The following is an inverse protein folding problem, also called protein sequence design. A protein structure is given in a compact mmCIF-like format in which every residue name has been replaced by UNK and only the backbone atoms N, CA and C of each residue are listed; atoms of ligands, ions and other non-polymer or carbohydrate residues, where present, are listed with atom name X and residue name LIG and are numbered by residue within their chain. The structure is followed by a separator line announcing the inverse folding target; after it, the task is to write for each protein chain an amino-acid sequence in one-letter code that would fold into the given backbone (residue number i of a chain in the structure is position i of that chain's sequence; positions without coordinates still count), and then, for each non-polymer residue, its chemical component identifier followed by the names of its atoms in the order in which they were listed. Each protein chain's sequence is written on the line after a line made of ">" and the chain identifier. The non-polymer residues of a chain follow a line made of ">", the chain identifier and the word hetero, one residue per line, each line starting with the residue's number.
data_IF_355833746572
#
_entry.id   IF_355833746572
#
_cell.length_a   1.000
_cell.length_b   1.000
_cell.length_c   1.000
_cell.angle_alpha   90.00
_cell.angle_beta   90.00
_cell.angle_gamma   90.00
#
_symmetry.space_group_name_H-M   'P 1'
#
loop_
_entity.id
_entity.type
_entity.pdbx_description
1 polymer ?
#
# COMPACT_ATOMS: atom_id res chain seq x y z
N UNK A 1 14.83 -57.41 -9.40
CA UNK A 1 14.03 -57.18 -9.03
C UNK A 1 15.11 -55.71 -8.53
N UNK A 2 14.95 -54.69 -9.46
CA UNK A 2 16.13 -53.52 -9.93
C UNK A 2 15.02 -52.74 -9.35
N UNK A 3 16.08 -51.56 -8.53
CA UNK A 3 15.44 -50.30 -7.65
C UNK A 3 15.24 -49.23 -8.09
N UNK A 4 14.38 -48.22 -8.26
CA UNK A 4 13.93 -47.31 -8.61
C UNK A 4 14.87 -46.35 -8.91
N UNK A 5 16.29 -46.23 -8.41
CA UNK A 5 17.35 -45.27 -9.18
C UNK A 5 17.67 -45.96 -10.48
N UNK A 6 17.91 -46.97 -11.10
CA UNK A 6 17.86 -47.27 -12.19
C UNK A 6 17.21 -47.16 -13.40
N UNK A 7 15.92 -46.00 -13.40
CA UNK A 7 14.93 -46.52 -14.08
C UNK A 7 14.74 -45.13 -14.60
N UNK A 8 15.84 -43.84 -13.72
CA UNK A 8 15.78 -42.61 -14.09
C UNK A 8 16.90 -41.76 -15.07
N UNK A 9 17.93 -43.10 -15.45
CA UNK A 9 19.15 -42.56 -15.71
C UNK A 9 18.75 -43.16 -17.71
N UNK A 10 17.73 -43.77 -18.07
CA UNK A 10 18.00 -43.72 -19.30
C UNK A 10 16.95 -43.20 -19.96
N UNK A 11 16.54 -41.40 -19.17
CA UNK A 11 15.75 -40.71 -20.24
C UNK A 11 16.81 -39.17 -20.39
N UNK A 12 18.30 -39.74 -20.13
CA UNK A 12 19.11 -38.74 -20.50
C UNK A 12 20.41 -38.74 -21.05
N UNK A 13 20.44 -39.68 -22.08
CA UNK A 13 21.46 -39.96 -23.19
C UNK A 13 20.51 -39.88 -24.98
N UNK A 14 20.10 -39.39 -24.90
CA UNK A 14 20.13 -39.11 -26.38
C UNK A 14 20.16 -37.51 -26.78
N UNK A 15 21.69 -37.00 -26.95
CA UNK A 15 21.76 -36.23 -28.07
C UNK A 15 22.64 -37.26 -29.36
N UNK A 16 22.02 -36.81 -30.56
CA UNK A 16 22.68 -35.84 -31.19
C UNK A 16 22.20 -35.01 -32.41
N UNK A 17 22.67 -33.83 -32.45
CA UNK A 17 22.54 -32.81 -33.79
C UNK A 17 21.61 -32.47 -35.26
N UNK A 18 21.43 -31.33 -35.30
CA UNK A 18 21.18 -31.09 -36.65
C UNK A 18 20.22 -31.17 -37.21
N UNK A 19 19.25 -29.77 -37.41
CA UNK A 19 18.12 -29.58 -38.60
C UNK A 19 17.81 -28.04 -38.40
N UNK A 20 18.86 -27.52 -39.10
CA UNK A 20 18.23 -25.82 -39.69
C UNK A 20 16.55 -26.47 -40.59
N UNK A 21 15.62 -25.39 -40.28
CA UNK A 21 14.74 -25.40 -41.32
C UNK A 21 13.50 -24.13 -41.34
N UNK A 22 13.89 -23.43 -42.10
CA UNK A 22 12.66 -21.83 -41.72
C UNK A 22 11.83 -22.49 -42.09
N UNK A 23 10.58 -21.96 -41.85
CA UNK A 23 9.27 -22.19 -42.66
C UNK A 23 8.45 -20.89 -42.16
N UNK A 24 8.74 -19.65 -43.72
CA UNK A 24 7.62 -18.84 -43.69
C UNK A 24 6.13 -19.17 -44.10
N UNK A 25 5.32 -18.23 -44.25
CA UNK A 25 3.84 -18.44 -43.92
C UNK A 25 3.01 -16.70 -43.99
N UNK A 26 2.69 -16.73 -45.32
CA UNK A 26 1.93 -15.71 -45.99
C UNK A 26 0.61 -15.81 -45.60
N UNK A 27 -0.10 -14.78 -45.50
CA UNK A 27 -1.75 -14.88 -45.32
C UNK A 27 -2.44 -13.68 -44.96
N UNK A 28 -2.54 -12.49 -45.41
CA UNK A 28 -3.77 -11.98 -46.45
C UNK A 28 -5.10 -12.15 -45.49
N UNK A 29 -5.18 -10.48 -45.41
CA UNK A 29 -6.32 -9.63 -46.68
C UNK A 29 -7.77 -10.09 -45.70
N UNK A 30 -8.32 -8.70 -45.42
CA UNK A 30 -10.09 -8.81 -44.91
C UNK A 30 -10.21 -7.66 -44.73
N UNK A 31 -10.70 -6.43 -45.22
CA UNK A 31 -11.27 -5.00 -45.65
C UNK A 31 -12.81 -5.19 -45.25
N UNK A 32 -13.44 -4.14 -44.37
CA UNK A 32 -14.76 -3.75 -44.32
C UNK A 32 -15.55 -3.08 -43.35
N UNK A 33 -15.23 -1.61 -43.75
CA UNK A 33 -15.43 -0.52 -43.37
C UNK A 33 -16.93 -0.69 -44.11
N UNK A 34 -18.32 -0.12 -42.72
CA UNK A 34 -19.64 0.34 -43.53
C UNK A 34 -20.40 1.02 -42.38
N UNK A 35 -21.53 1.68 -42.71
CA UNK A 35 -21.61 3.11 -41.75
C UNK A 35 -22.74 2.98 -41.89
N UNK A 36 -23.37 3.52 -40.56
CA UNK A 36 -25.06 4.02 -40.54
C UNK A 36 -25.27 4.71 -39.35
N UNK A 37 -25.05 6.03 -39.82
CA UNK A 37 -25.99 7.23 -39.25
C UNK A 37 -27.72 6.74 -38.61
N UNK A 38 -28.09 7.71 -37.58
CA UNK A 38 -29.69 7.59 -37.22
C UNK A 38 -30.06 9.09 -36.64
N UNK A 39 -30.03 10.11 -37.30
CA UNK A 39 -30.69 11.26 -36.20
C UNK A 39 -32.06 10.96 -35.72
N UNK A 40 -32.05 11.82 -34.65
CA UNK A 40 -33.26 12.14 -33.78
C UNK A 40 -32.94 13.72 -32.74
N UNK A 41 -33.36 13.76 -33.36
CA UNK A 41 -33.88 15.38 -32.62
C UNK A 41 -34.93 15.21 -31.81
N UNK A 42 -35.19 15.67 -30.31
CA UNK A 42 -36.16 15.78 -29.54
C UNK A 42 -35.45 16.51 -28.08
N UNK A 43 -35.71 18.46 -27.97
CA UNK A 43 -35.46 18.95 -26.81
C UNK A 43 -36.42 18.30 -25.78
N UNK A 44 -35.82 19.17 -24.02
CA UNK A 44 -36.10 20.07 -23.00
C UNK A 44 -36.62 19.28 -22.20
N UNK A 45 -35.87 19.60 -21.22
CA UNK A 45 -36.30 19.91 -19.48
C UNK A 45 -36.51 18.72 -18.74
N UNK A 46 -35.26 18.87 -17.42
CA UNK A 46 -35.72 18.27 -16.33
C UNK A 46 -34.87 17.82 -15.46
N UNK A 47 -34.17 19.25 -14.34
CA UNK A 47 -33.39 19.28 -13.72
C UNK A 47 -33.30 18.12 -12.63
N UNK A 48 -32.26 17.48 -12.04
CA UNK A 48 -31.82 17.26 -10.02
C UNK A 48 -30.74 15.77 -10.35
N UNK A 49 -29.65 16.50 -10.12
CA UNK A 49 -29.36 16.26 -8.83
C UNK A 49 -28.64 14.60 -8.72
N UNK A 50 -27.02 14.65 -8.58
CA UNK A 50 -26.40 15.05 -7.90
C UNK A 50 -24.99 14.64 -8.74
N UNK A 51 -24.02 15.46 -9.16
CA UNK A 51 -22.56 15.83 -9.32
C UNK A 51 -21.69 15.21 -8.10
N UNK A 52 -21.49 13.59 -8.42
CA UNK A 52 -20.54 13.40 -7.45
C UNK A 52 -19.58 13.92 -8.09
N UNK A 53 -19.32 14.96 -8.18
CA UNK A 53 -17.47 15.85 -8.50
C UNK A 53 -16.63 14.89 -7.64
N UNK A 54 -16.24 13.73 -8.24
CA UNK A 54 -15.09 12.97 -7.75
C UNK A 54 -14.12 14.15 -7.91
N UNK A 55 -14.05 15.04 -7.25
CA UNK A 55 -12.37 16.09 -7.31
C UNK A 55 -11.46 14.97 -6.98
N UNK A 56 -10.39 15.14 -8.22
CA UNK A 56 -9.03 14.43 -8.01
C UNK A 56 -8.48 15.60 -6.72
N UNK A 57 -8.84 15.12 -6.00
CA UNK A 57 -7.93 15.09 -4.81
C UNK A 57 -6.45 14.73 -4.78
N UNK A 58 -5.97 15.98 -4.91
CA UNK A 58 -4.12 15.76 -5.01
C UNK A 58 -3.73 15.22 -4.33
N UNK A 59 -3.30 13.90 -3.75
CA UNK A 59 -3.05 13.23 -3.06
C UNK A 59 -2.16 13.62 -1.77
N UNK A 60 -1.55 14.88 -1.52
CA UNK A 60 -0.55 14.91 -1.06
C UNK A 60 -1.72 15.17 -0.15
N UNK A 61 -1.26 15.16 1.58
CA UNK A 61 -2.31 15.34 2.91
C UNK A 61 -1.91 17.44 2.93
N UNK A 62 -2.86 17.44 3.16
CA UNK A 62 -2.93 19.25 3.03
C UNK A 62 -2.74 19.26 5.11
N UNK A 63 -1.20 19.62 5.48
CA UNK A 63 -1.10 19.99 6.34
C UNK A 63 -1.30 20.83 7.39
N UNK A 64 -2.15 21.81 6.75
CA UNK A 64 -3.34 22.61 7.44
C UNK A 64 -4.53 21.86 7.34
N UNK A 65 -4.96 21.18 6.75
CA UNK A 65 -6.50 20.78 7.16
C UNK A 65 -6.33 19.62 8.09
N UNK A 66 -5.46 18.85 8.03
CA UNK A 66 -4.67 17.78 8.96
C UNK A 66 -5.02 18.57 10.33
N UNK A 67 -4.12 19.04 10.82
CA UNK A 67 -3.68 20.31 11.77
C UNK A 67 -5.17 20.89 12.43
N UNK A 68 -6.41 20.99 11.38
CA UNK A 68 -7.07 21.76 11.67
C UNK A 68 -8.62 20.85 12.42
N UNK A 69 -8.38 19.53 11.28
CA UNK A 69 -9.51 18.77 11.70
C UNK A 69 -9.13 17.76 13.45
N UNK A 70 -8.02 17.77 13.46
CA UNK A 70 -6.81 17.22 14.53
C UNK A 70 -7.25 18.23 15.76
N UNK A 71 -7.12 19.72 15.77
CA UNK A 71 -7.62 20.55 16.71
C UNK A 71 -9.17 20.76 16.84
N UNK A 72 -9.76 20.34 15.86
CA UNK A 72 -11.78 20.17 15.88
C UNK A 72 -12.08 19.12 16.64
N UNK A 73 -11.56 17.71 16.83
CA UNK A 73 -11.42 16.94 17.48
C UNK A 73 -11.17 16.98 18.91
N UNK A 74 -9.75 17.50 19.02
CA UNK A 74 -9.22 17.84 20.17
C UNK A 74 -10.18 18.49 21.31
N UNK A 75 -10.68 19.66 20.03
CA UNK A 75 -11.50 20.32 21.51
C UNK A 75 -13.02 20.32 21.86
N UNK A 76 -13.45 18.80 21.78
CA UNK A 76 -14.51 18.06 22.55
C UNK A 76 -15.72 18.52 22.34
N UNK A 77 -15.90 19.33 21.24
CA UNK A 77 -17.16 20.33 20.71
C UNK A 77 -17.96 19.73 19.83
N UNK A 78 -17.75 18.10 19.53
CA UNK A 78 -18.71 16.88 19.27
C UNK A 78 -20.10 17.47 20.16
N UNK A 79 -19.90 17.67 21.26
CA UNK A 79 -21.26 17.24 22.27
C UNK A 79 -21.79 18.88 22.31
N UNK A 80 -22.61 19.04 21.24
CA UNK A 80 -23.53 19.81 21.12
C UNK A 80 -23.92 20.21 19.76
N UNK A 81 -23.09 19.62 18.44
CA UNK A 81 -23.54 20.19 17.45
C UNK A 81 -24.73 19.94 16.74
N UNK A 82 -25.39 21.14 15.96
CA UNK A 82 -26.29 20.16 14.71
C UNK A 82 -25.75 18.94 14.53
N UNK A 83 -27.28 18.13 14.25
CA UNK A 83 -26.94 16.61 13.66
C UNK A 83 -26.49 16.91 12.21
N UNK A 84 -26.63 17.60 11.18
CA UNK A 84 -26.03 17.57 10.16
C UNK A 84 -24.58 18.24 10.06
N UNK A 85 -24.16 19.39 10.69
CA UNK A 85 -22.72 19.61 10.92
C UNK A 85 -22.13 18.31 11.62
N UNK A 86 -22.70 17.48 12.53
CA UNK A 86 -22.06 15.97 13.16
C UNK A 86 -21.50 14.96 12.20
N UNK A 87 -22.48 15.02 11.12
CA UNK A 87 -22.81 14.16 9.65
C UNK A 87 -21.83 15.12 8.93
N UNK A 88 -21.03 16.21 8.53
CA UNK A 88 -20.35 16.48 7.53
C UNK A 88 -18.86 16.68 8.42
N UNK A 89 -18.83 16.62 9.99
CA UNK A 89 -17.51 16.66 9.93
C UNK A 89 -16.95 14.72 10.24
N UNK A 90 -17.92 14.30 10.56
CA UNK A 90 -17.91 12.91 10.01
C UNK A 90 -17.23 12.31 8.72
N UNK A 91 -17.87 13.17 7.74
CA UNK A 91 -17.78 13.08 6.61
C UNK A 91 -16.11 13.05 6.24
N UNK A 92 -15.62 14.49 6.65
CA UNK A 92 -14.58 15.31 6.21
C UNK A 92 -13.61 14.10 7.47
N UNK A 93 -13.46 13.84 8.22
CA UNK A 93 -13.11 12.84 9.12
C UNK A 93 -12.44 11.57 8.38
N UNK A 94 -13.48 10.75 7.65
CA UNK A 94 -13.51 9.82 7.00
C UNK A 94 -12.90 10.14 5.48
N UNK A 95 -12.77 11.31 4.82
CA UNK A 95 -11.86 11.76 3.65
C UNK A 95 -10.47 11.97 4.15
N UNK A 96 -10.33 12.52 5.26
CA UNK A 96 -8.95 12.75 6.04
C UNK A 96 -8.05 11.04 6.21
N UNK A 97 -8.46 10.54 6.70
CA UNK A 97 -8.19 8.94 7.26
C UNK A 97 -8.10 8.41 6.14
N UNK A 98 -8.52 8.36 4.71
CA UNK A 98 -8.17 7.93 3.57
C UNK A 98 -6.94 8.76 2.92
N UNK A 99 -7.08 10.22 3.06
CA UNK A 99 -5.79 10.85 2.22
C UNK A 99 -4.61 10.65 3.54
N UNK A 100 -4.58 10.24 4.59
CA UNK A 100 -3.70 9.02 5.63
C UNK A 100 -3.25 7.91 4.94
N UNK A 101 -4.39 7.13 4.69
CA UNK A 101 -3.89 5.85 4.27
C UNK A 101 -2.62 5.87 2.88
N UNK A 102 -3.66 6.80 1.94
CA UNK A 102 -2.52 7.35 1.14
C UNK A 102 -1.55 7.50 0.68
N UNK A 103 -0.85 8.76 1.77
CA UNK A 103 0.24 8.76 2.35
C UNK A 103 1.92 8.22 2.85
N UNK A 104 0.75 7.27 4.12
CA UNK A 104 1.49 6.13 4.84
C UNK A 104 1.84 5.22 3.29
N UNK A 105 0.54 5.44 2.30
CA UNK A 105 1.47 4.42 1.39
C UNK A 105 2.76 4.44 0.64
N UNK A 106 2.10 6.05 0.55
CA UNK A 106 3.57 6.50 -0.74
C UNK A 106 4.50 6.55 -0.18
N UNK A 107 4.41 6.97 1.04
CA UNK A 107 6.03 6.97 2.39
C UNK A 107 6.87 5.91 2.24
N UNK A 108 5.84 4.65 2.40
CA UNK A 108 6.20 3.60 2.51
C UNK A 108 7.06 2.96 1.22
N UNK A 109 6.48 3.26 -0.04
CA UNK A 109 7.56 3.17 -1.47
C UNK A 109 8.77 3.80 -1.08
N UNK A 110 8.71 4.85 -0.62
CA UNK A 110 10.10 5.89 -0.79
C UNK A 110 10.60 5.25 0.56
N UNK A 111 10.46 5.03 1.19
CA UNK A 111 11.14 4.08 2.60
C UNK A 111 11.80 2.83 1.91
N UNK A 112 10.94 1.99 1.36
CA UNK A 112 11.86 0.99 0.89
C UNK A 112 12.83 1.40 -0.31
N UNK A 113 12.46 2.28 -0.83
CA UNK A 113 13.45 2.06 -2.08
C UNK A 113 14.99 3.49 -1.44
N UNK A 114 14.77 3.39 -0.61
CA UNK A 114 15.83 4.74 0.22
C UNK A 114 16.45 3.63 0.86
N UNK A 115 15.87 2.45 1.57
CA UNK A 115 16.77 1.48 2.45
C UNK A 115 16.77 0.08 1.62
N UNK A 116 16.18 0.09 0.35
CA UNK A 116 16.66 -1.23 -0.47
C UNK A 116 18.43 -1.75 -0.49
N UNK A 117 19.54 -0.19 -0.74
CA UNK A 117 21.08 -0.54 -0.44
C UNK A 117 21.26 -0.68 0.66
N UNK A 118 20.58 -0.71 1.89
CA UNK A 118 21.32 -1.46 3.03
C UNK A 118 20.82 -2.71 3.43
N UNK A 119 19.31 -3.41 2.80
CA UNK A 119 18.92 -4.35 3.51
C UNK A 119 17.59 -4.38 2.15
N UNK A 120 18.21 -5.02 1.03
CA UNK A 120 17.33 -5.32 -0.27
C UNK A 120 16.29 -6.34 0.83
N UNK A 121 16.14 -7.27 1.72
CA UNK A 121 15.51 -9.32 1.74
C UNK A 121 14.64 -7.84 2.62
N UNK A 122 14.45 -6.92 3.53
CA UNK A 122 13.20 -6.75 4.16
C UNK A 122 11.95 -6.45 3.52
N UNK A 123 11.93 -5.67 2.61
CA UNK A 123 10.60 -5.12 1.50
C UNK A 123 9.51 -6.69 1.40
N UNK A 124 10.22 -7.67 1.42
CA UNK A 124 9.92 -8.99 1.18
C UNK A 124 9.48 -9.81 2.44
N UNK A 125 10.02 -9.48 3.70
CA UNK A 125 10.11 -10.03 5.42
C UNK A 125 8.95 -9.48 5.81
N UNK A 126 8.65 -8.22 5.15
CA UNK A 126 7.79 -6.96 5.93
C UNK A 126 6.65 -6.17 5.12
N UNK A 127 5.63 -7.14 5.33
CA UNK A 127 4.29 -6.24 4.11
C UNK A 127 3.99 -4.89 4.77
N UNK A 128 3.96 -5.06 5.75
CA UNK A 128 2.86 -4.09 6.79
C UNK A 128 3.99 -2.73 7.00
N UNK A 129 3.04 -1.34 6.18
CA UNK A 129 4.21 0.04 6.64
C UNK A 129 4.92 -0.12 8.11
N UNK A 130 3.46 -0.36 8.81
CA UNK A 130 4.00 0.51 9.96
C UNK A 130 5.16 -0.55 11.18
N UNK A 131 5.33 -1.66 10.72
CA UNK A 131 6.06 -2.73 11.40
C UNK A 131 7.70 -2.45 10.31
N UNK A 132 7.68 -2.08 9.41
CA UNK A 132 8.65 -1.79 8.46
C UNK A 132 9.25 -0.67 9.29
N UNK A 133 8.23 0.13 8.65
CA UNK A 133 9.02 1.73 9.68
C UNK A 133 10.01 1.59 10.79
N UNK A 134 8.95 1.11 11.82
CA UNK A 134 9.31 0.89 13.43
C UNK A 134 11.12 -0.21 13.20
N UNK A 135 10.99 -1.24 12.35
CA UNK A 135 11.68 -1.65 12.28
C UNK A 135 13.35 -1.08 11.35
N UNK A 136 12.88 -0.51 10.45
CA UNK A 136 14.02 0.45 9.86
C UNK A 136 14.47 1.20 10.82
N UNK A 137 13.50 2.04 11.60
CA UNK A 137 13.84 2.97 12.67
C UNK A 137 14.68 2.60 13.69
N UNK A 138 14.67 1.46 13.97
CA UNK A 138 15.68 0.67 15.10
C UNK A 138 16.67 0.17 14.63
N UNK A 139 16.75 -0.42 13.41
CA UNK A 139 17.63 -1.36 12.77
C UNK A 139 18.86 -0.04 12.52
N UNK A 140 18.57 0.73 11.40
CA UNK A 140 19.10 1.80 10.93
C UNK A 140 20.68 1.56 9.79
N UNK A 141 21.51 1.52 10.51
CA UNK A 141 22.77 0.84 10.04
C UNK A 141 23.19 -0.18 10.60
N UNK A 142 22.90 -0.41 11.85
CA UNK A 142 23.43 -1.73 12.27
C UNK A 142 23.30 -2.95 11.60
N UNK A 143 24.70 -3.32 11.98
CA UNK A 143 24.55 -4.70 10.89
C UNK A 143 24.60 -6.07 11.72
N UNK A 144 24.55 -5.72 13.04
CA UNK A 144 24.46 -7.20 14.17
C UNK A 144 23.10 -6.87 14.70
N UNK A 145 21.84 -7.52 14.23
CA UNK A 145 20.70 -7.06 14.22
C UNK A 145 19.98 -8.15 15.78
N UNK A 146 21.22 -8.91 16.26
CA UNK A 146 21.17 -9.42 17.59
C UNK A 146 21.51 -8.52 18.61
N UNK A 147 21.82 -6.98 18.51
CA UNK A 147 21.70 -6.32 19.26
C UNK A 147 20.65 -4.74 19.59
N UNK A 148 19.85 -5.58 18.30
CA UNK A 148 18.64 -4.39 18.21
C UNK A 148 17.29 -5.31 18.96
N UNK A 149 16.87 -4.22 19.73
CA UNK A 149 15.44 -5.27 20.11
C UNK A 149 14.18 -5.33 18.69
N UNK A 150 14.00 -6.24 18.31
CA UNK A 150 13.23 -6.36 16.99
C UNK A 150 11.94 -7.30 17.78
N UNK A 151 12.16 -8.10 19.15
CA UNK A 151 11.03 -8.69 19.70
C UNK A 151 10.00 -7.51 19.94
N UNK A 152 9.99 -6.39 20.59
CA UNK A 152 8.98 -5.51 20.68
C UNK A 152 8.35 -4.90 19.73
N UNK A 153 8.78 -5.37 18.58
CA UNK A 153 8.10 -4.69 16.86
C UNK A 153 7.58 -6.20 16.49
N UNK A 154 7.66 -6.89 16.09
CA UNK A 154 7.75 -8.07 15.43
C UNK A 154 7.45 -9.54 16.31
N UNK A 155 6.75 -10.34 16.09
CA UNK A 155 6.41 -11.74 16.20
C UNK A 155 8.14 -12.35 16.00
N UNK A 156 7.96 -13.39 17.58
CA UNK A 156 9.41 -14.30 17.72
C UNK A 156 10.07 -15.15 16.15
N UNK A 157 8.86 -15.61 15.34
CA UNK A 157 9.29 -16.51 14.49
C UNK A 157 10.01 -15.20 12.78
N UNK A 158 9.42 -13.90 12.98
CA UNK A 158 9.59 -12.64 11.71
C UNK A 158 11.07 -12.39 12.38
N UNK A 159 11.11 -12.20 13.54
CA UNK A 159 12.70 -11.94 14.40
C UNK A 159 14.00 -12.67 13.67
N UNK A 160 13.77 -13.72 14.19
CA UNK A 160 14.44 -14.80 13.60
C UNK A 160 15.01 -14.71 12.04
N UNK A 161 13.84 -14.82 11.15
CA UNK A 161 13.89 -15.07 9.78
C UNK A 161 14.64 -13.47 9.15
N UNK A 162 14.14 -12.61 9.85
CA UNK A 162 15.21 -10.93 9.62
C UNK A 162 16.58 -11.31 9.88
N UNK A 163 16.73 -11.84 10.97
CA UNK A 163 18.18 -11.92 11.85
C UNK A 163 19.30 -12.48 10.50
N UNK A 164 18.33 -13.68 10.72
CA UNK A 164 19.36 -14.97 9.92
C UNK A 164 19.48 -14.62 8.38
N UNK A 165 18.54 -13.48 7.88
CA UNK A 165 18.63 -13.09 6.60
C UNK A 165 19.19 -11.90 6.57
N UNK A 166 19.42 -11.09 7.09
CA UNK A 166 20.08 -10.44 7.52
C UNK A 166 21.98 -10.30 7.64
N UNK A 167 22.02 -11.48 8.40
CA UNK A 167 23.22 -12.22 8.61
C UNK A 167 23.84 -12.25 7.14
N UNK A 168 22.83 -12.75 5.90
CA UNK A 168 23.32 -13.03 5.10
C UNK A 168 23.69 -12.03 3.14
N UNK A 169 22.30 -11.13 4.26
CA UNK A 169 22.69 -9.69 3.19
C UNK A 169 23.70 -9.38 2.26
N UNK A 170 23.34 -8.68 1.20
CA UNK A 170 24.73 -8.38 0.41
C UNK A 170 24.38 -6.89 0.74
N UNK A 171 24.08 -6.20 0.85
CA UNK A 171 23.61 -4.51 1.47
C UNK A 171 24.74 -3.54 2.21
N UNK A 172 24.76 -2.55 1.55
CA UNK A 172 25.74 -1.84 1.85
C UNK A 172 25.35 -0.59 3.48
N UNK A 173 25.93 -0.36 4.19
CA UNK A 173 25.75 0.61 5.07
C UNK A 173 25.55 2.54 4.02
N UNK A 174 24.17 2.68 4.74
CA UNK A 174 23.47 4.14 3.97
C UNK A 174 24.79 5.26 4.45
N UNK A 175 24.77 6.05 3.87
CA UNK A 175 25.62 7.72 3.94
C UNK A 175 24.75 7.94 5.72
N UNK A 176 25.28 8.85 6.75
CA UNK A 176 24.49 9.68 7.57
C UNK A 176 23.45 10.25 7.42
N UNK A 177 23.74 10.84 6.47
CA UNK A 177 22.60 12.11 5.62
C UNK A 177 21.56 11.30 5.33
N UNK A 178 21.83 10.23 4.46
CA UNK A 178 20.51 9.17 3.48
C UNK A 178 19.79 8.42 5.09
N UNK A 179 20.60 7.90 5.86
CA UNK A 179 19.91 7.41 6.97
C UNK A 179 18.96 8.23 7.56
N UNK A 180 19.46 9.49 7.84
CA UNK A 180 18.54 10.20 8.51
C UNK A 180 17.64 11.11 7.62
N UNK A 181 17.88 10.87 6.50
CA UNK A 181 16.45 10.85 5.77
C UNK A 181 15.76 9.62 6.00
N UNK A 182 16.03 8.47 5.71
CA UNK A 182 15.41 7.59 5.85
C UNK A 182 14.65 7.25 7.20
N UNK A 183 15.02 7.80 8.28
CA UNK A 183 14.82 8.03 9.83
C UNK A 183 13.69 8.89 9.79
N UNK A 184 13.42 9.99 9.29
CA UNK A 184 12.63 10.91 9.13
C UNK A 184 11.74 10.29 8.58
N UNK A 185 11.23 9.42 6.75
CA UNK A 185 10.29 8.81 6.43
C UNK A 185 9.86 8.07 8.01
N UNK A 186 10.45 7.38 8.02
CA UNK A 186 9.77 6.25 8.92
C UNK A 186 9.43 6.54 9.83
N UNK A 187 9.35 7.73 10.60
CA UNK A 187 9.43 8.48 11.46
C UNK A 187 8.02 9.10 11.08
N UNK A 188 8.07 9.72 9.94
CA UNK A 188 6.72 10.07 9.23
C UNK A 188 5.89 9.58 9.13
N UNK A 189 6.12 8.08 9.39
CA UNK A 189 5.08 7.18 8.91
C UNK A 189 4.35 6.86 10.27
N UNK A 190 4.96 6.21 11.37
CA UNK A 190 4.67 6.25 12.55
C UNK A 190 3.43 7.57 12.99
N UNK A 191 4.25 9.02 13.10
CA UNK A 191 3.10 10.29 12.88
C UNK A 191 1.88 10.09 12.66
N UNK A 192 1.77 9.40 11.18
CA UNK A 192 0.51 9.58 10.33
C UNK A 192 -0.48 8.28 11.11
N UNK A 193 0.08 7.21 11.31
CA UNK A 193 -0.78 6.45 12.30
C UNK A 193 -1.11 6.91 13.29
N UNK A 194 -0.26 7.79 14.26
CA UNK A 194 -1.10 8.34 15.46
C UNK A 194 -2.11 9.50 14.80
N UNK A 195 -1.70 10.16 14.40
CA UNK A 195 -3.09 11.11 13.65
C UNK A 195 -4.33 10.46 13.25
N UNK A 196 -3.91 9.37 12.62
CA UNK A 196 -5.11 8.54 11.67
C UNK A 196 -6.05 8.05 13.31
N UNK A 197 -5.41 7.23 14.31
CA UNK A 197 -5.60 7.32 15.81
C UNK A 197 -6.93 8.24 16.15
N UNK A 198 -6.42 9.19 15.86
CA UNK A 198 -7.09 10.58 16.41
C UNK A 198 -8.21 10.98 15.58
N UNK A 199 -7.69 11.08 14.29
CA UNK A 199 -8.73 11.16 13.20
C UNK A 199 -10.02 10.37 13.30
N UNK A 200 -9.75 9.20 13.57
CA UNK A 200 -11.47 8.49 13.93
C UNK A 200 -11.58 8.20 15.19
N UNK A 201 -12.73 9.37 14.88
CA UNK A 201 -13.75 9.35 16.89
C UNK A 201 -14.30 8.02 16.58
N UNK A 202 -14.15 7.69 18.19
CA UNK A 202 -14.68 6.41 18.60
C UNK A 202 -16.60 6.43 17.97
N UNK A 203 -16.91 7.65 18.15
CA UNK A 203 -18.11 7.78 17.50
C UNK A 203 -18.48 7.23 16.38
N UNK A 204 -17.12 7.15 15.16
CA UNK A 204 -17.84 6.46 13.72
C UNK A 204 -18.07 4.92 13.93
N UNK A 205 -17.19 4.25 15.07
CA UNK A 205 -16.98 3.05 15.35
C UNK A 205 -18.89 2.39 16.01
N UNK A 206 -19.54 3.25 16.66
CA UNK A 206 -20.84 3.50 17.43
C UNK A 206 -21.33 3.70 15.92
N UNK A 207 -21.85 4.82 14.84
CA UNK A 207 -22.30 4.94 13.80
C UNK A 207 -21.94 4.32 12.96
N UNK A 208 -21.04 3.34 12.62
CA UNK A 208 -20.83 2.31 11.82
C UNK A 208 -21.72 0.76 12.39
N UNK A 209 -21.64 0.61 13.11
CA UNK A 209 -21.98 -0.50 13.88
C UNK A 209 -23.53 0.01 14.21
N UNK A 210 -24.21 1.40 14.12
CA UNK A 210 -25.73 1.74 14.04
C UNK A 210 -26.12 1.74 12.44
N UNK A 211 -25.24 1.95 11.67
CA UNK A 211 -25.57 1.86 10.33
C UNK A 211 -25.44 0.65 9.35
N UNK A 212 -25.22 -0.56 10.30
CA UNK A 212 -24.81 -1.73 10.04
C UNK A 212 -25.94 -3.09 10.46
N UNK A 213 -26.72 -2.18 10.68
CA UNK A 213 -28.01 -3.33 10.96
C UNK A 213 -28.47 -3.46 9.41
N UNK A 214 -29.39 -4.38 8.86
CA UNK A 214 -29.99 -5.17 8.08
C UNK A 214 -29.36 -5.26 6.15
N UNK A 215 -28.57 -5.54 6.06
CA UNK A 215 -28.41 -5.89 4.84
C UNK A 215 -27.60 -7.66 4.91
N UNK A 216 -28.54 -8.47 5.62
CA UNK A 216 -28.41 -9.99 5.93
C UNK A 216 -29.72 -10.33 6.35
N UNK A 217 -30.93 -9.88 5.08
CA UNK A 217 -31.90 -11.04 4.78
C UNK A 217 -32.30 -11.23 3.55
#
# INVERSE_FOLDING_TARGET
>A
MATLAEQFLDDLEEDPEAGEEEVEGEGKDGDGKEENGMDIEGGTEGKEGVEEEEEEDDGLIDEERLGKVLELIASDTVDGLDSDTERDLVMECVKLARQIDEEVYRLFEKLRNDYAPKFPELETLIFNPLDYARVVSKVGNETDLTKVDLASVLPSATVITVTVTASATSGKPLHPDQLTGVVNVADGILLLDEAKKKVRPDALTEKQSQLLPAALV
#
